data_IF_328635642902
#
_entry.id   IF_328635642902
#
_cell.length_a   1.000
_cell.length_b   1.000
_cell.length_c   1.000
_cell.angle_alpha   90.00
_cell.angle_beta   90.00
_cell.angle_gamma   90.00
#
_symmetry.space_group_name_H-M   'P 1'
#
loop_
_entity.id
_entity.type
_entity.pdbx_description
1 polymer ?
#
# COMPACT_ATOMS: atom_id res chain seq x y z
N UNK A 1 -16.65 6.14 11.27
CA UNK A 1 -15.31 5.44 10.99
C UNK A 1 -15.73 4.05 9.68
N UNK A 2 -16.25 4.02 8.50
CA UNK A 2 -16.42 2.84 7.90
C UNK A 2 -14.95 2.05 7.50
N UNK A 3 -14.75 0.85 8.15
CA UNK A 3 -13.94 0.04 8.07
C UNK A 3 -13.93 -0.53 6.78
N UNK A 4 -13.37 -0.38 5.91
CA UNK A 4 -13.59 -1.59 4.72
C UNK A 4 -12.52 -2.79 4.79
N UNK A 5 -12.91 -3.73 4.74
CA UNK A 5 -11.47 -4.78 4.65
C UNK A 5 -11.83 -5.70 3.37
N UNK A 6 -11.03 -6.24 2.72
CA UNK A 6 -11.29 -6.84 1.50
C UNK A 6 -10.18 -7.77 1.70
N UNK A 7 -10.52 -9.15 0.59
CA UNK A 7 -8.75 -9.89 0.70
C UNK A 7 -8.77 -9.32 -0.66
N UNK A 8 -7.45 -10.18 -0.45
CA UNK A 8 -6.38 -9.94 -2.33
C UNK A 8 -7.16 -10.95 -3.10
N UNK A 9 -7.29 -10.71 -4.15
CA UNK A 9 -7.83 -11.45 -5.98
C UNK A 9 -6.87 -11.59 -6.42
N UNK A 10 -5.61 -12.64 -6.27
CA UNK A 10 -4.96 -13.12 -6.88
C UNK A 10 -5.45 -13.43 -8.02
N UNK A 11 -4.62 -13.09 -9.86
CA UNK A 11 -5.21 -13.33 -11.00
C UNK A 11 -3.93 -13.33 -11.56
N UNK A 12 -3.81 -14.21 -12.82
CA UNK A 12 -2.66 -14.10 -13.71
C UNK A 12 -2.76 -12.97 -14.94
N UNK A 13 -4.19 -12.27 -14.64
CA UNK A 13 -4.57 -10.91 -15.45
C UNK A 13 -4.49 -9.87 -14.42
N UNK A 14 -4.14 -8.57 -14.80
CA UNK A 14 -4.01 -7.27 -14.42
C UNK A 14 -5.42 -7.08 -14.78
N UNK A 15 -5.64 -6.43 -13.13
CA UNK A 15 -7.02 -5.48 -13.26
C UNK A 15 -6.92 -4.54 -14.67
N UNK A 16 -8.22 -4.53 -15.55
CA UNK A 16 -8.40 -4.03 -16.39
C UNK A 16 -8.94 -2.73 -15.86
N UNK A 17 -8.52 -1.50 -16.11
CA UNK A 17 -8.86 -0.30 -15.56
C UNK A 17 -8.87 1.41 -17.11
N UNK A 18 -8.76 0.13 -18.19
CA UNK A 18 -8.42 0.85 -19.28
C UNK A 18 -9.45 1.98 -19.30
N UNK A 19 -11.16 1.23 -19.53
CA UNK A 19 -12.22 2.76 -19.75
C UNK A 19 -12.16 4.07 -18.58
N UNK A 20 -11.49 3.48 -17.30
CA UNK A 20 -11.09 4.47 -15.89
C UNK A 20 -10.55 5.47 -16.39
N UNK A 21 -8.69 4.62 -16.95
CA UNK A 21 -8.21 5.76 -17.38
C UNK A 21 -8.37 6.62 -18.85
N UNK A 22 -9.44 6.76 -19.39
CA UNK A 22 -10.29 7.23 -20.52
C UNK A 22 -10.52 7.98 -20.47
N UNK A 23 -11.61 7.49 -18.65
CA UNK A 23 -12.53 8.91 -18.35
C UNK A 23 -11.84 9.87 -17.49
N UNK A 24 -10.60 9.59 -16.96
CA UNK A 24 -10.15 10.01 -15.97
C UNK A 24 -9.50 11.28 -16.66
N UNK A 25 -8.78 10.58 -17.98
CA UNK A 25 -7.91 11.76 -19.15
C UNK A 25 -9.07 12.86 -19.82
N UNK A 26 -10.25 12.37 -19.95
CA UNK A 26 -10.90 12.97 -20.34
C UNK A 26 -11.98 14.23 -19.38
N UNK A 27 -12.18 13.61 -18.30
CA UNK A 27 -11.94 14.71 -17.08
C UNK A 27 -11.02 15.82 -17.03
N UNK A 28 -9.33 15.54 -17.13
CA UNK A 28 -8.33 16.42 -16.79
C UNK A 28 -8.65 17.02 -18.08
N UNK A 29 -8.82 16.28 -19.37
CA UNK A 29 -8.84 17.69 -20.57
C UNK A 29 -9.90 18.68 -20.60
N UNK A 30 -11.04 18.20 -19.86
CA UNK A 30 -12.32 18.68 -19.83
C UNK A 30 -12.17 19.83 -18.40
N UNK A 31 -11.38 19.61 -17.22
CA UNK A 31 -11.12 20.77 -16.69
C UNK A 31 -9.75 21.45 -17.21
N UNK A 32 -9.26 21.07 -17.64
CA UNK A 32 -8.32 21.99 -18.08
C UNK A 32 -8.71 23.41 -18.81
N UNK A 33 -9.37 22.46 -20.16
CA UNK A 33 -10.16 23.94 -20.42
C UNK A 33 -11.90 24.51 -19.93
N UNK A 34 -12.22 23.88 -19.19
CA UNK A 34 -13.04 24.93 -18.21
C UNK A 34 -12.93 25.49 -17.26
N UNK A 35 -11.31 25.15 -16.83
CA UNK A 35 -10.97 25.90 -15.78
C UNK A 35 -11.03 27.34 -15.99
N UNK A 36 -10.38 27.36 -17.56
CA UNK A 36 -10.44 29.03 -18.04
C UNK A 36 -12.35 29.46 -18.41
N UNK A 37 -13.20 28.55 -18.19
CA UNK A 37 -14.38 29.40 -18.58
C UNK A 37 -15.71 29.52 -17.17
N UNK A 38 -15.27 29.14 -16.04
CA UNK A 38 -15.89 29.35 -14.75
C UNK A 38 -16.93 28.35 -14.99
N UNK A 39 -17.55 27.42 -15.21
CA UNK A 39 -18.63 26.68 -15.60
C UNK A 39 -18.08 26.08 -14.37
N UNK A 40 -19.49 25.43 -13.24
CA UNK A 40 -19.70 24.92 -12.02
C UNK A 40 -19.56 23.62 -12.14
N UNK A 41 -20.66 23.05 -13.46
CA UNK A 41 -20.95 21.71 -13.80
C UNK A 41 -19.97 20.58 -14.17
N UNK A 42 -19.37 20.19 -13.72
CA UNK A 42 -18.37 18.78 -13.83
C UNK A 42 -19.10 17.52 -14.31
N UNK A 43 -19.27 17.69 -15.86
CA UNK A 43 -20.22 16.36 -16.24
C UNK A 43 -19.69 14.90 -16.44
N UNK A 44 -17.96 14.89 -16.44
CA UNK A 44 -17.27 14.05 -16.19
C UNK A 44 -17.01 12.95 -14.38
N UNK A 45 -18.41 12.56 -14.45
CA UNK A 45 -18.29 11.94 -13.05
C UNK A 45 -17.52 10.35 -13.16
N UNK A 46 -16.67 10.03 -12.63
CA UNK A 46 -15.93 8.53 -12.49
C UNK A 46 -17.19 7.98 -12.70
N UNK A 47 -17.01 6.73 -13.73
CA UNK A 47 -18.23 5.82 -13.98
C UNK A 47 -18.21 4.71 -12.61
N UNK A 48 -16.81 4.54 -12.13
CA UNK A 48 -16.86 3.56 -11.28
C UNK A 48 -16.20 4.23 -9.77
N UNK A 49 -17.04 4.44 -9.12
CA UNK A 49 -16.95 5.13 -7.65
C UNK A 49 -15.77 3.94 -6.65
N UNK A 50 -15.87 2.34 -6.94
CA UNK A 50 -14.92 1.37 -6.79
C UNK A 50 -13.71 1.38 -7.26
N UNK A 51 -13.30 2.11 -8.62
CA UNK A 51 -12.26 2.04 -8.91
C UNK A 51 -10.89 1.79 -8.06
N UNK A 52 -10.70 2.92 -7.17
CA UNK A 52 -9.31 2.88 -6.36
C UNK A 52 -9.27 1.17 -5.66
N UNK A 53 -10.46 1.22 -5.10
CA UNK A 53 -10.66 -0.59 -4.09
C UNK A 53 -10.36 -1.36 -4.68
N UNK A 54 -11.00 -1.80 -6.17
CA UNK A 54 -10.71 -2.59 -6.99
C UNK A 54 -9.19 -2.62 -7.89
N UNK A 55 -8.61 -1.70 -8.13
CA UNK A 55 -7.33 -1.63 -8.40
C UNK A 55 -6.23 -2.09 -7.17
N UNK A 56 -6.48 -1.76 -6.10
CA UNK A 56 -6.02 -1.84 -4.91
C UNK A 56 -6.05 -3.76 -4.33
N UNK A 57 -7.02 -3.86 -5.09
CA UNK A 57 -7.15 -5.68 -4.26
C UNK A 57 -6.83 -6.48 -5.22
N UNK A 58 -6.23 -5.93 -6.68
CA UNK A 58 -5.68 -7.05 -7.22
C UNK A 58 -4.37 -7.32 -7.19
N UNK A 59 -3.67 -8.76 -7.21
CA UNK A 59 -2.40 -8.79 -6.85
C UNK A 59 -1.98 -10.08 -8.00
N UNK A 60 -0.50 -10.06 -8.43
CA UNK A 60 -0.29 -11.55 -9.31
C UNK A 60 -0.69 -12.63 -8.66
N UNK A 61 -0.99 -13.90 -9.28
CA UNK A 61 -0.75 -15.14 -8.85
C UNK A 61 0.34 -15.55 -7.97
N UNK A 62 1.60 -14.74 -8.64
CA UNK A 62 3.13 -15.57 -7.56
C UNK A 62 2.78 -14.84 -6.41
N UNK A 63 2.03 -13.98 -5.99
CA UNK A 63 1.90 -13.71 -4.78
C UNK A 63 0.85 -14.46 -4.02
N UNK A 64 0.23 -15.19 -4.67
CA UNK A 64 -1.18 -15.66 -3.97
C UNK A 64 -0.40 -16.51 -2.18
N UNK A 65 0.55 -16.80 -2.23
CA UNK A 65 1.10 -17.64 -1.10
C UNK A 65 1.05 -16.59 0.50
N UNK A 66 0.98 -15.07 -0.10
CA UNK A 66 1.38 -14.19 1.33
C UNK A 66 -0.27 -14.03 2.39
N UNK A 67 -1.28 -14.42 1.23
CA UNK A 67 -2.60 -14.67 2.00
C UNK A 67 -3.34 -12.99 2.33
N UNK A 68 -3.08 -12.20 1.78
CA UNK A 68 -3.21 -10.72 2.29
C UNK A 68 -4.58 -10.13 2.54
N UNK A 69 -4.63 -9.59 3.41
CA UNK A 69 -6.27 -8.97 3.79
C UNK A 69 -5.53 -6.88 3.29
N UNK A 70 -6.53 -6.88 2.80
CA UNK A 70 -5.77 -4.79 3.00
C UNK A 70 -7.50 -4.36 3.37
N UNK A 71 -7.02 -3.00 4.07
CA UNK A 71 -8.04 -2.70 5.05
C UNK A 71 -8.08 -0.75 4.50
N UNK A 72 -8.99 -0.50 4.17
CA UNK A 72 -9.43 0.77 3.22
C UNK A 72 -9.72 1.44 4.47
N UNK A 73 -9.44 3.07 4.39
CA UNK A 73 -9.84 3.89 5.29
C UNK A 73 -10.60 4.81 4.81
N UNK A 74 -11.66 5.19 4.52
CA UNK A 74 -12.10 6.19 4.09
C UNK A 74 -12.72 7.07 5.07
N UNK A 75 -12.03 8.07 4.96
CA UNK A 75 -12.33 9.30 5.66
C UNK A 75 -12.10 10.84 5.46
N UNK A 76 -13.05 11.52 5.29
CA UNK A 76 -13.34 12.71 4.87
C UNK A 76 -12.49 13.86 6.03
N UNK A 77 -12.35 13.21 7.17
CA UNK A 77 -11.99 13.86 8.53
C UNK A 77 -10.42 13.61 8.65
N UNK A 78 -9.78 14.49 8.65
CA UNK A 78 -8.34 15.10 8.88
C UNK A 78 -7.91 14.13 10.22
N UNK A 79 -8.97 14.56 10.90
CA UNK A 79 -8.52 13.27 12.16
C UNK A 79 -9.09 12.41 12.06
N UNK A 80 -7.64 12.18 11.48
CA UNK A 80 -7.55 10.40 11.33
C UNK A 80 -6.85 9.59 12.45
N UNK A 81 -7.73 8.88 12.91
CA UNK A 81 -8.04 8.13 14.19
C UNK A 81 -7.41 7.03 14.00
N UNK A 82 -5.85 6.99 14.03
CA UNK A 82 -4.50 6.12 13.79
C UNK A 82 -5.07 4.60 14.36
N UNK A 83 -4.89 4.08 13.73
CA UNK A 83 -5.76 2.46 14.50
C UNK A 83 -4.29 2.60 15.30
N UNK A 84 -3.94 2.03 16.40
CA UNK A 84 -3.15 2.07 17.74
C UNK A 84 -2.59 0.72 17.89
N UNK A 85 -2.04 0.15 16.36
CA UNK A 85 -1.28 -0.92 16.20
C UNK A 85 0.39 -1.43 17.21
N UNK A 86 0.52 -1.45 17.87
CA UNK A 86 1.78 -1.90 18.25
C UNK A 86 2.39 -2.93 17.54
N UNK A 87 3.30 -2.54 16.25
CA UNK A 87 4.19 -3.48 15.55
C UNK A 87 5.03 -4.00 16.54
N UNK A 88 4.74 -5.77 16.63
CA UNK A 88 4.94 -6.46 17.03
C UNK A 88 6.53 -7.06 16.93
N UNK A 89 7.02 -6.95 15.45
CA UNK A 89 8.25 -6.41 15.08
C UNK A 89 8.65 -5.82 14.29
N UNK A 90 9.72 -5.73 13.44
CA UNK A 90 10.18 -4.74 12.15
C UNK A 90 10.82 -5.50 11.36
N UNK A 91 11.05 -5.75 10.44
CA UNK A 91 11.72 -6.29 9.64
C UNK A 91 12.34 -5.19 8.59
N UNK A 92 13.52 -5.17 8.42
CA UNK A 92 14.61 -4.20 7.59
C UNK A 92 14.64 -5.25 6.00
N UNK A 93 14.42 -4.14 5.27
CA UNK A 93 14.49 -5.00 3.68
C UNK A 93 16.07 -5.18 3.59
N UNK A 94 16.58 -6.28 2.67
CA UNK A 94 18.02 -6.92 3.06
C UNK A 94 18.83 -5.97 2.26
N UNK A 95 18.15 -5.05 1.06
CA UNK A 95 18.86 -3.90 0.73
C UNK A 95 18.91 -2.71 1.14
N UNK A 96 18.55 -2.07 2.37
CA UNK A 96 18.12 -0.83 3.21
C UNK A 96 19.68 -0.31 3.26
N UNK A 97 19.97 0.91 3.26
CA UNK A 97 20.70 1.75 2.77
C UNK A 97 21.13 2.08 4.68
N UNK A 98 22.60 2.03 4.97
CA UNK A 98 23.07 2.78 6.33
C UNK A 98 21.92 3.74 6.99
N UNK A 99 21.51 4.56 6.26
CA UNK A 99 21.08 5.97 6.84
C UNK A 99 19.70 5.05 7.30
N UNK A 100 18.90 4.87 6.41
CA UNK A 100 17.60 4.37 6.53
C UNK A 100 17.61 3.45 7.67
N UNK A 101 18.36 2.25 7.86
CA UNK A 101 18.56 1.35 8.91
C UNK A 101 18.78 1.59 9.92
N UNK A 102 19.58 3.23 10.15
CA UNK A 102 20.13 3.75 11.56
C UNK A 102 18.65 4.51 12.13
N UNK A 103 17.79 5.31 10.88
CA UNK A 103 16.85 6.27 11.21
C UNK A 103 15.13 4.77 11.75
N UNK A 104 15.41 3.69 11.33
CA UNK A 104 14.42 3.01 11.30
C UNK A 104 14.56 2.11 13.07
N UNK A 105 16.10 1.92 12.90
CA UNK A 105 15.93 1.35 14.31
C UNK A 105 15.65 2.38 15.42
N UNK A 106 16.31 4.28 15.71
CA UNK A 106 16.02 4.75 16.43
C UNK A 106 14.45 5.14 16.64
N UNK A 107 13.61 5.10 15.34
CA UNK A 107 12.15 4.87 15.52
C UNK A 107 11.48 3.58 16.82
N UNK A 108 12.13 2.38 16.22
CA UNK A 108 11.93 1.23 16.63
C UNK A 108 12.13 0.83 18.51
N UNK A 109 13.48 2.07 18.72
CA UNK A 109 13.10 2.13 20.28
C UNK A 109 12.31 3.13 20.76
N UNK A 110 12.01 4.06 20.02
CA UNK A 110 11.33 5.29 20.91
C UNK A 110 9.58 4.29 20.63
N UNK A 111 9.19 3.84 19.87
CA UNK A 111 7.75 2.82 19.64
C UNK A 111 8.06 1.82 20.27
N UNK A 112 8.81 1.28 20.90
CA UNK A 112 8.89 0.18 22.11
C UNK A 112 8.82 -1.55 21.38
N UNK A 113 9.28 -0.85 20.06
CA UNK A 113 8.75 -2.11 18.85
C UNK A 113 10.14 -3.36 19.96
N UNK A 114 9.56 -4.97 20.33
CA UNK A 114 9.95 -5.55 20.97
C UNK A 114 11.22 -6.35 20.38
N UNK A 115 11.27 -6.37 18.63
CA UNK A 115 11.78 -7.25 17.92
C UNK A 115 12.31 -6.75 16.94
N UNK A 116 13.52 -6.43 16.28
CA UNK A 116 13.92 -6.33 15.05
C UNK A 116 14.71 -7.26 13.65
N UNK A 117 14.56 -7.25 12.99
CA UNK A 117 14.94 -8.33 12.11
C UNK A 117 16.09 -7.90 11.03
N UNK A 118 16.62 -8.50 10.63
CA UNK A 118 17.32 -8.06 9.20
C UNK A 118 17.10 -8.95 8.54
N UNK A 119 16.57 -8.73 7.29
CA UNK A 119 16.11 -10.00 6.33
C UNK A 119 17.55 -9.96 5.39
N UNK A 120 17.58 -11.42 4.78
CA UNK A 120 18.41 -11.88 4.04
C UNK A 120 18.11 -12.73 3.08
N UNK A 121 18.77 -12.30 1.75
CA UNK A 121 18.64 -13.38 0.89
C UNK A 121 19.17 -14.64 0.90
N UNK A 122 18.35 -15.75 0.40
CA UNK A 122 19.09 -17.21 0.44
C UNK A 122 19.52 -17.14 -0.86
N UNK A 123 20.73 -16.83 -1.14
CA UNK A 123 21.37 -17.01 -2.83
C UNK A 123 21.76 -18.17 -3.37
N UNK A 124 21.41 -19.09 -2.21
CA UNK A 124 22.14 -20.65 -2.51
C UNK A 124 20.76 -21.45 -2.78
N UNK A 125 19.35 -20.67 -2.47
CA UNK A 125 18.42 -21.65 -2.86
C UNK A 125 17.50 -21.47 -4.91
N UNK A 126 17.71 -22.71 -4.62
CA UNK A 126 17.13 -22.84 -6.48
C UNK A 126 15.07 -22.01 -6.21
N UNK A 127 14.74 -21.44 -5.47
CA UNK A 127 13.12 -21.08 -5.04
C UNK A 127 13.74 -19.41 -4.25
N UNK A 128 12.81 -18.55 -4.50
CA UNK A 128 13.11 -17.28 -3.88
C UNK A 128 12.87 -17.27 -2.82
N UNK A 129 13.86 -17.60 -1.64
CA UNK A 129 13.69 -17.33 -0.35
C UNK A 129 14.27 -16.43 0.60
N UNK A 130 13.96 -15.92 1.83
CA UNK A 130 13.77 -14.89 2.65
C UNK A 130 13.95 -15.33 3.72
N UNK A 131 15.33 -15.16 4.27
CA UNK A 131 15.66 -15.44 5.12
C UNK A 131 15.66 -13.81 6.63
N UNK A 132 16.01 -14.54 7.44
CA UNK A 132 16.25 -13.04 8.90
C UNK A 132 17.12 -13.35 9.84
N UNK A 133 17.56 -12.13 10.47
CA UNK A 133 18.84 -12.28 11.75
C UNK A 133 17.95 -11.61 12.51
N UNK A 134 18.40 -11.78 13.93
CA UNK A 134 17.45 -10.40 14.81
C UNK A 134 18.79 -9.63 15.46
N UNK A 135 18.03 -8.36 14.85
CA UNK A 135 19.25 -7.24 15.03
C UNK A 135 19.27 -7.05 16.65
N UNK A 136 18.21 -6.42 17.14
CA UNK A 136 17.66 -6.66 18.50
C UNK A 136 16.43 -6.91 19.26
N UNK A 137 16.58 -6.94 20.20
CA UNK A 137 15.34 -7.69 21.02
C UNK A 137 15.14 -6.46 22.32
N UNK A 138 14.82 -5.86 22.77
CA UNK A 138 14.57 -5.37 24.37
C UNK A 138 13.87 -6.43 25.20
N UNK A 139 14.56 -6.32 26.07
CA UNK A 139 14.29 -7.68 27.78
C UNK A 139 13.37 -7.02 28.01
#
# INVERSE_FOLDING_TARGET
MVLNCYPIIYSDFRFDATNSAVSFAKKKLFENYLGKLKCSNNPVALKDDLLFIKANIFKHIDWHHEKEWRIWLNSTNVNLNFINIEPKAIYLGCRISNKNRSEILKIAKLIECREVYQMLKEDNSPFYKMNYEKVYELN
#
